data_IF_837803681633
#
_entry.id   IF_837803681633
#
_cell.length_a   1.000
_cell.length_b   1.000
_cell.length_c   1.000
_cell.angle_alpha   90.00
_cell.angle_beta   90.00
_cell.angle_gamma   90.00
#
_symmetry.space_group_name_H-M   'P 1'
#
loop_
_entity.id
_entity.type
_entity.pdbx_description
1 polymer ?
#
# COMPACT_ATOMS: atom_id res chain seq x y z
N UNK A 1 9.11 12.70 17.07
CA UNK A 1 11.16 12.92 17.21
C UNK A 1 11.63 12.06 16.53
N UNK A 2 11.25 10.95 16.96
CA UNK A 2 11.82 9.77 17.10
C UNK A 2 11.86 9.39 15.16
N UNK A 3 10.54 9.28 14.88
CA UNK A 3 9.99 9.12 13.76
C UNK A 3 11.04 9.50 12.45
N UNK A 4 10.98 10.74 12.75
CA UNK A 4 11.57 11.55 11.78
C UNK A 4 13.02 11.69 11.77
N UNK A 5 13.71 11.25 12.92
CA UNK A 5 15.29 11.52 13.12
C UNK A 5 15.35 9.98 12.47
N UNK A 6 14.49 9.23 12.92
CA UNK A 6 15.05 7.78 12.51
C UNK A 6 15.15 7.41 10.70
N UNK A 7 13.96 8.18 10.26
CA UNK A 7 13.72 8.25 8.31
C UNK A 7 15.13 9.15 8.18
N UNK A 8 15.04 10.72 8.65
CA UNK A 8 16.40 11.31 7.83
C UNK A 8 17.65 10.67 8.21
N UNK A 9 18.00 9.92 9.04
CA UNK A 9 19.15 8.80 9.09
C UNK A 9 19.42 7.70 7.49
N UNK A 10 17.89 7.21 7.58
CA UNK A 10 17.78 5.91 7.06
C UNK A 10 18.32 6.82 5.09
N UNK A 11 17.28 8.11 5.13
CA UNK A 11 17.68 8.49 3.58
C UNK A 11 19.33 8.65 3.75
N UNK A 12 19.79 9.21 4.73
CA UNK A 12 21.30 10.02 4.29
C UNK A 12 22.21 8.53 4.05
N UNK A 13 21.94 7.23 4.40
CA UNK A 13 22.54 6.68 4.11
C UNK A 13 21.76 5.63 3.13
N UNK A 14 20.64 5.38 2.78
CA UNK A 14 20.20 4.68 1.28
C UNK A 14 19.40 5.12 0.45
N UNK A 15 18.76 6.63 0.28
CA UNK A 15 18.03 7.03 -0.51
C UNK A 15 18.51 7.17 -2.18
N UNK A 16 19.73 6.70 -2.60
CA UNK A 16 20.10 6.76 -3.60
C UNK A 16 21.11 5.36 -4.02
N UNK A 17 20.59 4.14 -2.57
CA UNK A 17 21.33 2.71 -2.83
C UNK A 17 20.12 1.96 -4.03
N UNK A 18 20.66 1.51 -5.18
CA UNK A 18 19.88 0.67 -6.07
C UNK A 18 19.38 -0.31 -5.46
N UNK A 19 20.14 -1.30 -4.80
CA UNK A 19 19.02 -2.43 -3.35
C UNK A 19 17.94 -1.66 -2.99
N UNK A 20 17.38 -0.44 -2.90
CA UNK A 20 16.24 -0.09 -2.12
C UNK A 20 15.34 0.52 -3.07
N UNK A 21 14.47 -0.95 -3.94
CA UNK A 21 13.67 -0.28 -4.60
C UNK A 21 12.61 0.83 -4.43
N UNK A 22 12.00 0.83 -3.09
CA UNK A 22 10.69 1.46 -2.49
C UNK A 22 10.43 1.37 -1.34
N UNK A 23 10.03 2.28 -0.65
CA UNK A 23 9.37 2.24 0.60
C UNK A 23 8.11 2.49 0.81
N UNK A 24 7.49 1.13 1.79
CA UNK A 24 5.83 1.60 2.32
C UNK A 24 5.85 1.77 3.62
N UNK A 25 5.37 3.05 3.73
CA UNK A 25 5.41 3.67 5.54
C UNK A 25 4.25 4.29 5.45
N UNK A 26 3.82 4.33 6.62
CA UNK A 26 2.70 5.43 7.57
C UNK A 26 2.43 4.98 8.79
N UNK A 27 1.66 4.76 9.28
CA UNK A 27 1.20 4.20 11.06
C UNK A 27 0.52 2.78 11.25
N UNK A 28 0.18 2.82 12.62
CA UNK A 28 0.04 1.37 13.32
C UNK A 28 0.71 0.49 12.89
N UNK A 29 -0.31 -0.94 13.14
CA UNK A 29 0.84 -2.17 12.59
C UNK A 29 0.96 -2.25 11.10
N UNK A 30 1.85 -2.58 10.52
CA UNK A 30 2.64 -2.81 9.39
C UNK A 30 2.59 -1.48 8.23
N UNK A 31 2.64 -0.59 8.28
CA UNK A 31 2.03 0.71 7.88
C UNK A 31 0.63 0.68 7.52
N UNK A 32 -0.23 0.01 7.80
CA UNK A 32 -1.61 -0.36 7.19
C UNK A 32 -2.73 0.24 7.96
N UNK A 33 -2.38 1.24 8.78
CA UNK A 33 -3.50 2.50 9.54
C UNK A 33 -4.27 1.53 10.64
N UNK A 34 -3.39 -0.31 11.11
CA UNK A 34 -4.49 -1.23 12.14
C UNK A 34 -3.66 -0.44 13.43
N UNK A 35 -5.17 -1.08 14.15
CA UNK A 35 -4.30 -1.09 15.32
C UNK A 35 -5.03 -2.23 15.94
N UNK A 36 -4.78 -2.97 16.87
CA UNK A 36 -5.80 -4.57 17.42
C UNK A 36 -6.10 -4.24 18.94
N UNK A 37 -5.18 -3.32 19.71
CA UNK A 37 -5.36 -3.49 21.23
C UNK A 37 -5.92 -1.87 21.40
N UNK A 38 -6.64 -1.79 22.22
CA UNK A 38 -7.38 -0.77 22.39
C UNK A 38 -8.13 0.74 21.53
N UNK A 39 -8.37 1.96 21.68
CA UNK A 39 -9.42 2.44 20.99
C UNK A 39 -8.31 3.59 20.14
N UNK A 40 -8.82 3.49 18.93
CA UNK A 40 -7.79 4.42 18.04
C UNK A 40 -8.17 6.04 18.42
N UNK A 41 -7.54 6.57 19.35
CA UNK A 41 -7.68 8.06 19.70
C UNK A 41 -6.33 9.13 18.86
N UNK A 42 -6.93 10.09 18.29
CA UNK A 42 -6.10 10.58 16.79
C UNK A 42 -5.45 11.51 18.42
N UNK A 43 -3.58 11.37 17.94
CA UNK A 43 -3.36 12.20 19.24
C UNK A 43 -2.33 11.58 20.65
N UNK A 44 -3.18 10.51 20.51
CA UNK A 44 -2.52 9.28 21.98
C UNK A 44 -2.35 8.34 21.68
N UNK A 45 -3.17 7.10 21.32
CA UNK A 45 -3.00 5.95 20.97
C UNK A 45 -2.52 6.06 19.54
N UNK A 46 -3.03 6.71 18.35
CA UNK A 46 -2.36 7.30 16.97
C UNK A 46 -2.17 8.45 16.74
N UNK A 47 -1.03 8.59 15.39
CA UNK A 47 -0.93 10.33 15.41
C UNK A 47 -1.95 11.15 15.21
N UNK A 48 -1.93 12.41 15.39
CA UNK A 48 -3.06 13.40 14.84
C UNK A 48 -2.79 13.59 13.67
N UNK A 49 -3.34 14.39 12.82
CA UNK A 49 -3.92 14.32 11.51
C UNK A 49 -2.76 15.32 11.27
N UNK A 50 -2.61 16.52 11.94
CA UNK A 50 -1.61 17.22 11.83
C UNK A 50 0.01 16.95 11.83
N UNK A 51 0.82 15.81 12.76
CA UNK A 51 1.48 15.06 12.71
C UNK A 51 1.81 14.39 11.25
N UNK A 52 0.60 13.54 11.33
CA UNK A 52 0.81 12.90 9.83
C UNK A 52 0.78 13.89 8.91
N UNK A 53 0.10 14.46 8.14
CA UNK A 53 0.97 15.88 7.26
C UNK A 53 1.92 16.56 7.26
N UNK A 54 2.63 16.50 8.79
CA UNK A 54 3.88 16.68 8.50
C UNK A 54 4.88 15.91 7.88
N UNK A 55 4.57 14.84 8.69
CA UNK A 55 5.21 13.34 8.20
C UNK A 55 5.34 12.83 6.75
N UNK A 56 4.13 13.17 6.05
CA UNK A 56 4.24 13.00 4.39
C UNK A 56 4.77 14.17 3.72
N UNK A 57 4.75 15.65 4.37
CA UNK A 57 5.65 16.71 3.50
C UNK A 57 7.26 16.16 4.02
N UNK A 58 7.44 15.83 4.83
CA UNK A 58 8.65 15.51 5.40
C UNK A 58 9.50 14.55 4.46
N UNK A 59 8.60 12.61 4.61
CA UNK A 59 9.22 11.85 3.56
C UNK A 59 9.30 12.47 2.07
N UNK A 60 8.33 13.45 1.65
CA UNK A 60 8.46 13.54 0.45
C UNK A 60 9.85 14.90 0.16
N UNK A 61 10.16 15.73 1.35
CA UNK A 61 11.42 16.43 1.42
C UNK A 61 12.61 15.21 1.52
N UNK A 62 12.43 14.26 2.27
CA UNK A 62 13.62 13.23 2.75
C UNK A 62 14.33 12.64 1.83
N UNK A 63 13.37 11.79 1.05
CA UNK A 63 13.37 11.23 -0.01
C UNK A 63 13.45 11.41 -1.64
N UNK A 64 14.43 11.63 -2.37
CA UNK A 64 14.28 12.60 -3.50
C UNK A 64 15.01 11.47 -4.70
N UNK A 65 15.15 10.22 -4.57
CA UNK A 65 16.09 9.12 -5.16
C UNK A 65 14.59 7.96 -4.88
N UNK A 66 14.53 7.31 -3.88
CA UNK A 66 13.73 5.78 -3.39
C UNK A 66 12.31 6.55 -3.13
N UNK A 67 11.61 6.12 -4.18
CA UNK A 67 10.53 6.14 -4.37
C UNK A 67 9.26 5.57 -2.70
N UNK A 68 8.49 6.61 -1.93
CA UNK A 68 7.45 5.94 -0.93
C UNK A 68 6.06 5.48 -1.22
N UNK A 69 5.55 4.91 -0.25
CA UNK A 69 3.94 4.51 -0.38
C UNK A 69 3.87 4.20 0.58
N UNK A 70 1.91 4.96 0.51
CA UNK A 70 1.13 4.32 1.89
C UNK A 70 0.04 3.25 1.46
N UNK A 71 -0.70 2.77 2.71
CA UNK A 71 -1.64 1.65 2.68
C UNK A 71 -2.80 2.57 1.97
N UNK A 72 -3.72 2.00 0.87
CA UNK A 72 -4.80 2.41 0.93
C UNK A 72 -6.21 2.64 1.77
N UNK A 73 -5.22 2.51 2.91
CA UNK A 73 -6.44 2.65 4.30
C UNK A 73 -6.41 4.02 4.62
N UNK A 74 -4.91 4.62 4.12
CA UNK A 74 -4.74 6.00 4.42
C UNK A 74 -5.77 6.92 3.79
N UNK A 75 -6.49 6.43 2.89
CA UNK A 75 -7.50 7.52 2.14
C UNK A 75 -9.01 7.77 3.55
N UNK A 76 -8.83 6.52 4.69
CA UNK A 76 -9.59 7.19 5.63
C UNK A 76 -10.31 8.44 6.29
N UNK A 77 -10.76 9.27 5.94
CA UNK A 77 -11.05 10.75 6.26
C UNK A 77 -10.85 10.49 7.88
N UNK A 78 -11.42 9.43 8.33
CA UNK A 78 -11.33 9.58 10.04
C UNK A 78 -10.22 9.44 10.56
N UNK A 79 -9.05 8.83 10.01
CA UNK A 79 -7.86 8.89 10.50
C UNK A 79 -6.69 9.37 9.68
N UNK A 80 -6.86 10.10 8.77
CA UNK A 80 -5.58 10.39 7.77
C UNK A 80 -5.92 11.91 7.43
N UNK A 81 -5.30 12.92 6.90
CA UNK A 81 -5.33 13.79 6.23
C UNK A 81 -5.87 14.11 4.88
N UNK A 82 -5.23 12.94 4.47
CA UNK A 82 -4.96 12.30 2.70
C UNK A 82 -6.73 12.62 1.96
N UNK A 83 -7.77 12.56 2.48
CA UNK A 83 -9.35 12.77 1.93
C UNK A 83 -8.92 14.07 1.57
N UNK A 84 -9.04 14.63 2.93
CA UNK A 84 -9.31 16.69 2.70
C UNK A 84 -8.49 16.93 2.10
N UNK A 85 -6.96 17.01 2.25
CA UNK A 85 -6.12 17.88 2.01
C UNK A 85 -5.55 17.21 0.11
N UNK A 86 -5.60 18.15 -0.30
CA UNK A 86 -5.74 18.12 -1.82
C UNK A 86 -3.98 17.75 -2.23
N UNK A 87 -3.28 19.27 -1.35
CA UNK A 87 -1.71 19.10 -1.03
C UNK A 87 -1.08 18.17 -0.87
N UNK A 88 -1.30 17.14 0.20
CA UNK A 88 -0.74 16.13 0.49
C UNK A 88 -1.08 14.74 -0.56
N UNK A 89 -2.16 14.91 -1.19
CA UNK A 89 -2.25 14.39 -2.17
C UNK A 89 -1.72 14.35 -3.51
N UNK A 90 -0.91 15.74 -3.72
CA UNK A 90 -0.25 16.11 -4.89
C UNK A 90 1.16 15.68 -5.03
N UNK A 91 2.02 15.46 -3.71
CA UNK A 91 2.50 14.55 -2.71
C UNK A 91 3.24 13.65 -3.95
N UNK A 92 4.45 13.01 -4.10
CA UNK A 92 4.92 12.15 -5.02
C UNK A 92 4.72 10.84 -4.12
N UNK A 93 3.75 9.71 -3.85
CA UNK A 93 3.63 8.70 -3.63
C UNK A 93 2.93 7.74 -4.42
N UNK A 94 3.59 6.46 -3.79
CA UNK A 94 2.80 5.25 -4.38
C UNK A 94 1.53 4.96 -3.49
N UNK A 95 0.88 3.52 -4.07
CA UNK A 95 -0.26 3.03 -3.06
C UNK A 95 -0.23 1.33 -2.86
N UNK A 96 -0.51 1.02 -1.31
CA UNK A 96 -0.18 -0.36 -1.70
C UNK A 96 -1.46 -0.98 -1.01
N UNK A 97 -1.84 -2.16 -1.28
CA UNK A 97 -3.07 -2.77 -1.00
C UNK A 97 -2.53 -4.12 0.31
N UNK A 98 -2.74 -4.29 1.60
CA UNK A 98 -2.52 -5.24 1.90
C UNK A 98 -3.80 -6.19 2.00
N UNK A 99 -4.72 -6.10 0.98
CA UNK A 99 -5.92 -6.87 1.17
C UNK A 99 -6.06 -7.06 -0.70
N UNK A 100 -5.38 -7.14 -1.67
CA UNK A 100 -5.85 -7.07 -3.15
C UNK A 100 -6.47 -8.30 -3.44
N UNK A 101 -7.12 -8.27 -4.45
CA UNK A 101 -8.40 -9.01 -4.71
C UNK A 101 -9.27 -9.32 -3.92
N UNK A 102 -9.04 -9.26 -2.42
CA UNK A 102 -10.18 -9.59 -0.93
C UNK A 102 -11.98 -10.00 -1.80
N UNK A 103 -12.87 -9.98 -1.23
CA UNK A 103 -14.24 -10.30 -1.50
C UNK A 103 -14.43 -8.82 -1.69
N UNK A 104 -14.64 -7.83 -0.82
CA UNK A 104 -14.61 -6.27 -1.27
C UNK A 104 -13.83 -5.15 -1.88
N UNK A 105 -12.94 -6.46 -2.52
CA UNK A 105 -12.01 -5.14 -3.42
C UNK A 105 -12.63 -3.74 -4.49
N UNK A 106 -13.80 -4.17 -4.64
CA UNK A 106 -14.36 -3.05 -5.54
C UNK A 106 -14.71 -1.77 -4.57
N UNK A 107 -15.53 -2.59 -3.69
CA UNK A 107 -16.66 -1.30 -2.60
C UNK A 107 -15.56 -0.91 -1.49
N UNK A 108 -13.79 -1.09 -1.13
CA UNK A 108 -13.52 -0.82 -0.67
C UNK A 108 -11.98 -0.46 -0.76
N UNK A 109 -10.65 -1.72 -1.59
CA UNK A 109 -9.92 -1.29 -1.84
C UNK A 109 -9.81 -0.64 -3.41
N UNK A 110 -11.05 -0.86 -4.05
CA UNK A 110 -10.86 0.36 -5.67
C UNK A 110 -11.16 1.74 -4.96
N UNK A 111 -12.50 1.73 -4.02
CA UNK A 111 -12.59 3.13 -3.71
C UNK A 111 -11.16 4.32 -2.89
N UNK A 112 -10.74 3.56 -2.13
CA UNK A 112 -9.68 4.12 -1.60
C UNK A 112 -8.06 4.63 -2.37
N UNK A 113 -8.43 3.76 -3.34
CA UNK A 113 -7.29 3.66 -4.22
C UNK A 113 -7.59 4.77 -5.42
N UNK A 114 -8.77 4.93 -5.52
CA UNK A 114 -9.32 6.07 -6.21
C UNK A 114 -9.15 7.59 -5.52
N UNK A 115 -9.36 7.56 -4.40
CA UNK A 115 -9.26 8.83 -3.40
C UNK A 115 -7.69 9.18 -3.06
N UNK A 116 -6.96 8.31 -3.08
CA UNK A 116 -5.23 8.41 -3.14
C UNK A 116 -4.88 8.84 -4.44
N UNK A 117 -5.19 8.52 -5.43
CA UNK A 117 -4.87 8.46 -7.22
C UNK A 117 -4.56 7.55 -7.71
N UNK A 118 -5.39 7.46 -8.83
CA UNK A 118 -5.56 6.36 -9.75
C UNK A 118 -3.87 6.27 -10.32
N UNK A 119 -3.33 7.77 -10.89
CA UNK A 119 -2.45 7.62 -11.42
C UNK A 119 -1.10 7.50 -11.07
N UNK A 120 -0.39 7.30 -10.03
CA UNK A 120 0.58 7.32 -9.09
C UNK A 120 1.32 6.16 -9.67
N UNK A 121 0.75 5.13 -10.51
CA UNK A 121 1.51 4.01 -10.75
C UNK A 121 2.75 4.69 -11.79
N UNK A 122 2.34 5.99 -12.64
CA UNK A 122 3.24 6.74 -13.53
C UNK A 122 4.91 6.98 -12.63
N UNK A 123 4.34 7.26 -11.10
CA UNK A 123 6.00 8.08 -10.65
C UNK A 123 6.35 7.13 -9.23
N UNK A 124 5.58 6.34 -8.99
CA UNK A 124 5.83 5.82 -8.17
C UNK A 124 5.05 3.83 -7.94
N UNK A 125 5.64 3.15 -6.80
CA UNK A 125 5.00 1.90 -6.89
C UNK A 125 3.31 1.87 -6.51
N UNK A 126 2.72 0.49 -7.11
CA UNK A 126 1.80 0.44 -7.15
C UNK A 126 1.64 -1.42 -6.73
N UNK A 127 1.04 -1.51 -5.22
CA UNK A 127 1.19 -3.17 -5.29
C UNK A 127 0.69 -3.31 -4.04
N UNK A 128 0.83 -4.43 -3.26
CA UNK A 128 0.78 -4.44 -1.91
C UNK A 128 1.10 -6.40 -1.88
N UNK A 129 -0.02 -6.87 -0.90
CA UNK A 129 -0.32 -8.08 -0.75
C UNK A 129 -1.56 -8.77 -1.19
N UNK A 130 -1.61 -10.20 -1.62
CA UNK A 130 -3.06 -10.64 -1.74
C UNK A 130 -4.05 -10.94 -0.33
N UNK A 131 -4.93 -10.57 -0.40
CA UNK A 131 -6.33 -11.02 0.52
C UNK A 131 -5.93 -12.42 1.02
N UNK A 132 -5.86 -13.07 2.57
CA UNK A 132 -5.59 -14.22 2.79
C UNK A 132 -6.76 -14.60 3.70
N UNK A 133 -7.79 -14.12 3.73
CA UNK A 133 -8.45 -13.83 5.28
C UNK A 133 -9.22 -15.55 4.70
N UNK A 134 -9.21 -16.14 3.68
CA UNK A 134 -10.08 -17.54 3.25
C UNK A 134 -9.01 -18.44 2.78
N UNK A 135 -9.20 -19.14 3.01
CA UNK A 135 -7.98 -20.44 2.23
C UNK A 135 -8.73 -20.58 0.58
N UNK A 136 -9.77 -20.69 0.45
CA UNK A 136 -10.17 -20.85 -1.35
C UNK A 136 -9.42 -19.09 -1.84
N UNK A 137 -9.62 -18.13 -0.98
CA UNK A 137 -9.10 -17.19 -2.02
C UNK A 137 -7.00 -17.10 -1.99
N UNK A 138 -6.61 -17.92 -0.74
CA UNK A 138 -4.79 -18.39 -0.98
C UNK A 138 -4.37 -18.79 -1.85
N UNK A 139 -5.61 -20.04 -2.08
CA UNK A 139 -5.57 -21.36 -3.81
C UNK A 139 -5.82 -20.86 -4.59
N UNK A 140 -6.78 -19.81 -5.08
CA UNK A 140 -7.19 -19.50 -6.07
C UNK A 140 -7.38 -18.24 -6.99
N UNK A 141 -6.49 -17.30 -6.20
CA UNK A 141 -6.26 -15.83 -6.14
C UNK A 141 -5.50 -15.66 -7.75
N UNK A 142 -4.79 -16.80 -7.74
CA UNK A 142 -4.00 -16.99 -8.98
C UNK A 142 -4.43 -18.20 -10.26
N UNK A 143 -5.81 -18.26 -10.26
CA UNK A 143 -6.89 -19.35 -11.07
C UNK A 143 -6.82 -18.63 -12.40
N UNK A 144 -6.65 -18.99 -13.75
CA UNK A 144 -6.68 -18.33 -14.83
C UNK A 144 -7.30 -19.24 -15.63
N UNK A 145 -8.89 -18.54 -16.66
CA UNK A 145 -8.90 -17.06 -16.51
C UNK A 145 -9.91 -16.52 -15.75
N UNK A 146 -10.59 -17.65 -15.08
CA UNK A 146 -11.96 -17.42 -13.65
C UNK A 146 -11.39 -16.77 -12.32
N UNK A 147 -10.22 -17.36 -11.58
CA UNK A 147 -9.94 -16.27 -10.55
C UNK A 147 -10.77 -16.27 -9.37
N UNK A 148 -10.67 -15.38 -8.89
CA UNK A 148 -11.95 -15.07 -7.75
C UNK A 148 -12.49 -13.92 -7.61
N UNK A 149 -13.78 -14.15 -6.90
CA UNK A 149 -15.03 -13.05 -6.53
C UNK A 149 -14.96 -12.49 -8.39
N UNK A 150 -15.51 -13.02 -9.02
CA UNK A 150 -15.68 -12.90 -10.24
C UNK A 150 -14.69 -12.16 -10.81
N UNK A 151 -13.00 -11.77 -10.58
CA UNK A 151 -11.79 -11.48 -11.10
C UNK A 151 -10.88 -12.24 -11.28
N UNK A 152 -9.79 -11.97 -12.37
CA UNK A 152 -8.34 -12.76 -12.03
C UNK A 152 -7.60 -11.39 -12.02
N UNK A 153 -6.09 -11.98 -11.99
CA UNK A 153 -4.87 -11.21 -11.48
C UNK A 153 -4.70 -10.36 -12.25
N UNK A 154 -4.82 -10.88 -13.55
CA UNK A 154 -3.90 -10.21 -14.92
C UNK A 154 -5.05 -9.16 -14.82
N UNK A 155 -6.16 -9.58 -14.98
CA UNK A 155 -7.33 -8.09 -15.13
C UNK A 155 -7.08 -6.81 -14.09
N UNK A 156 -7.14 -7.39 -13.13
CA UNK A 156 -6.87 -6.16 -11.85
C UNK A 156 -5.78 -5.74 -12.20
N UNK A 157 -4.44 -6.51 -12.05
CA UNK A 157 -3.11 -6.08 -12.05
C UNK A 157 -3.16 -4.90 -13.30
N UNK A 158 -3.70 -5.27 -14.72
CA UNK A 158 -4.00 -4.16 -15.79
C UNK A 158 -4.75 -2.86 -15.18
N UNK A 159 -5.96 -3.52 -14.30
CA UNK A 159 -6.87 -2.53 -13.90
C UNK A 159 -6.36 -1.08 -12.80
N UNK A 160 -5.02 -1.77 -11.85
CA UNK A 160 -4.71 -0.93 -11.31
C UNK A 160 -3.11 -0.45 -11.01
N UNK A 161 -2.60 -1.01 -12.66
CA UNK A 161 -1.36 -0.74 -12.87
C UNK A 161 -0.30 -1.41 -11.75
N UNK A 162 -0.45 -2.23 -11.38
CA UNK A 162 0.28 -2.99 -10.38
C UNK A 162 2.36 -3.24 -11.02
N UNK A 163 2.81 -2.83 -9.60
CA UNK A 163 4.09 -3.24 -10.22
C UNK A 163 4.65 -3.59 -9.68
N UNK A 164 4.53 -4.20 -8.11
CA UNK A 164 4.83 -5.59 -7.86
C UNK A 164 3.81 -6.22 -6.94
N UNK A 165 3.95 -7.38 -6.36
CA UNK A 165 3.20 -7.98 -5.34
C UNK A 165 3.89 -8.85 -3.89
N UNK A 166 3.38 -9.36 -3.12
CA UNK A 166 3.88 -9.72 -1.97
C UNK A 166 3.40 -10.82 -1.98
N UNK A 167 3.18 -12.14 -2.68
CA UNK A 167 2.75 -13.27 -2.33
C UNK A 167 3.06 -14.19 -0.92
N UNK A 168 2.31 -13.89 0.38
CA UNK A 168 2.08 -14.92 0.97
C UNK A 168 2.34 -16.52 0.87
N UNK A 169 1.18 -17.15 1.00
CA UNK A 169 1.20 -19.26 1.01
C UNK A 169 0.42 -18.98 -0.50
N UNK A 170 0.11 -18.02 -1.42
CA UNK A 170 -0.29 -18.29 -2.88
C UNK A 170 0.79 -18.59 -3.78
N UNK A 171 1.81 -18.76 -3.81
CA UNK A 171 2.64 -19.44 -4.49
C UNK A 171 2.72 -21.00 -4.68
N UNK A 172 2.49 -21.35 -3.29
CA UNK A 172 2.68 -22.50 -2.80
C UNK A 172 1.59 -23.61 -3.26
N UNK A 173 0.58 -23.32 -4.02
CA UNK A 173 -0.61 -23.57 -4.34
C UNK A 173 -0.79 -23.77 -5.87
N UNK A 174 0.04 -23.29 -6.46
CA UNK A 174 0.64 -22.78 -8.15
C UNK A 174 1.70 -23.36 -8.72
N UNK A 175 1.08 -23.46 -9.73
CA UNK A 175 2.66 -24.18 -10.85
C UNK A 175 3.49 -23.35 -10.76
N UNK A 176 4.87 -23.43 -10.85
CA UNK A 176 6.07 -22.79 -11.67
C UNK A 176 5.11 -21.90 -12.85
N UNK A 177 4.91 -22.28 -13.65
CA UNK A 177 4.40 -21.46 -15.26
C UNK A 177 3.23 -20.80 -15.16
N UNK A 178 2.50 -21.40 -13.49
CA UNK A 178 1.43 -20.07 -13.89
C UNK A 178 1.66 -18.90 -12.85
N UNK A 179 2.96 -19.25 -11.64
CA UNK A 179 3.57 -17.92 -11.47
C UNK A 179 4.23 -17.04 -12.11
N UNK A 180 5.30 -17.73 -13.14
CA UNK A 180 5.85 -16.99 -14.12
C UNK A 180 4.76 -16.15 -15.18
N UNK A 181 3.43 -16.82 -15.05
CA UNK A 181 2.99 -16.39 -16.51
C UNK A 181 2.11 -15.04 -15.72
N UNK A 182 1.95 -15.25 -14.38
CA UNK A 182 1.27 -13.71 -13.55
C UNK A 182 2.01 -13.36 -13.20
N UNK A 183 3.42 -12.92 -13.38
CA UNK A 183 4.53 -12.19 -12.91
C UNK A 183 4.52 -11.77 -14.08
#
# INVERSE_FOLDING_TARGET
>A
RFHKEFYQKFAERYDNDPRLAFLQTGFGLWAEYHIYDGPRIMGQTFPSKEFQAEFFKFMSETFKSTPWSVSIDAASSEYTPLEADASLRNLKFGVFDDSFMHETHDEYNGKNWKILGEKRYQTSPAGGEFGYYTKYDQEHVLDYPDGIHGRNFEGESKRFHITYMIGNNQPSYQTMNRIKQAS
#
